data_IF_640267048593
#
_entry.id   IF_640267048593
#
_cell.length_a   1.000
_cell.length_b   1.000
_cell.length_c   1.000
_cell.angle_alpha   90.00
_cell.angle_beta   90.00
_cell.angle_gamma   90.00
#
_symmetry.space_group_name_H-M   'P 1'
#
loop_
_entity.id
_entity.type
_entity.pdbx_description
1 polymer ?
#
# COMPACT_ATOMS: atom_id res chain seq x y z
N UNK A 1 -2.44 58.59 -9.46
CA UNK A 1 -1.17 58.34 -8.30
C UNK A 1 -1.66 57.19 -7.40
N UNK A 2 -2.46 56.01 -7.61
CA UNK A 2 -3.14 54.94 -6.80
C UNK A 2 -2.02 53.73 -8.00
N UNK A 3 -2.06 54.00 -9.22
CA UNK A 3 -1.87 52.89 -9.88
C UNK A 3 -0.60 52.45 -9.61
N UNK A 4 0.61 53.25 -9.74
CA UNK A 4 1.97 53.02 -9.49
C UNK A 4 2.84 52.39 -8.42
N UNK A 5 1.92 52.22 -7.15
CA UNK A 5 2.17 50.78 -5.51
C UNK A 5 1.62 49.47 -5.54
N UNK A 6 1.07 49.94 -6.48
CA UNK A 6 -0.27 48.64 -6.72
C UNK A 6 1.21 46.94 -7.23
N UNK A 7 1.47 47.73 -8.62
CA UNK A 7 2.41 47.23 -9.63
C UNK A 7 3.77 46.87 -8.67
N UNK A 8 4.26 47.81 -7.67
CA UNK A 8 5.33 47.31 -7.26
C UNK A 8 5.09 46.30 -6.12
N UNK A 9 4.06 45.95 -6.04
CA UNK A 9 3.92 45.21 -4.46
C UNK A 9 3.27 43.86 -4.39
N UNK A 10 2.87 43.99 -6.05
CA UNK A 10 2.63 42.06 -6.47
C UNK A 10 3.84 41.52 -7.02
N UNK A 11 4.86 42.39 -7.48
CA UNK A 11 5.90 41.69 -8.09
C UNK A 11 6.91 41.10 -7.52
N UNK A 12 7.37 41.70 -5.58
CA UNK A 12 7.73 40.88 -4.96
C UNK A 12 7.14 40.02 -4.02
N UNK A 13 5.98 39.75 -4.42
CA UNK A 13 5.32 38.45 -3.35
C UNK A 13 5.44 37.54 -4.63
N UNK A 14 5.11 37.88 -5.90
CA UNK A 14 5.81 36.12 -6.94
C UNK A 14 6.84 36.14 -6.96
N UNK A 15 7.89 36.86 -6.56
CA UNK A 15 9.29 36.25 -6.17
C UNK A 15 9.93 35.95 -5.22
N UNK A 16 8.94 35.97 -4.08
CA UNK A 16 9.06 35.04 -2.72
C UNK A 16 8.41 33.76 -2.94
N UNK A 17 6.95 33.97 -3.13
CA UNK A 17 6.43 32.90 -3.78
C UNK A 17 7.15 32.16 -4.55
N UNK A 18 8.03 32.28 -5.81
CA UNK A 18 8.58 31.08 -6.54
C UNK A 18 9.49 30.78 -6.29
N UNK A 19 10.08 31.68 -5.48
CA UNK A 19 11.99 30.81 -4.47
C UNK A 19 11.30 29.99 -3.62
N UNK A 20 10.11 30.48 -2.67
CA UNK A 20 9.79 28.96 -1.83
C UNK A 20 9.29 27.92 -2.80
N UNK A 21 8.56 28.13 -4.07
CA UNK A 21 8.10 27.06 -4.55
C UNK A 21 8.99 25.99 -5.02
N UNK A 22 10.22 26.56 -5.48
CA UNK A 22 11.46 26.05 -6.14
C UNK A 22 12.68 25.65 -4.95
N UNK A 23 12.94 26.07 -3.65
CA UNK A 23 13.58 25.53 -2.54
C UNK A 23 13.30 23.98 -1.73
N UNK A 24 11.55 23.94 -1.94
CA UNK A 24 11.80 22.77 -1.09
C UNK A 24 11.81 21.75 -2.40
N UNK A 25 11.30 21.43 -3.64
CA UNK A 25 12.05 20.21 -4.17
C UNK A 25 13.79 20.21 -4.80
N UNK A 26 14.50 21.31 -4.09
CA UNK A 26 15.60 21.78 -4.53
C UNK A 26 16.65 21.19 -3.18
N UNK A 27 16.10 21.41 -2.08
CA UNK A 27 16.19 20.58 -0.63
C UNK A 27 16.12 19.40 -0.54
N UNK A 28 14.67 18.58 -1.17
CA UNK A 28 14.36 16.96 -1.23
C UNK A 28 16.00 16.24 -2.05
N UNK A 29 16.10 17.47 -2.94
CA UNK A 29 17.01 17.08 -4.59
C UNK A 29 18.57 16.86 -3.87
N UNK A 30 18.92 17.92 -3.60
CA UNK A 30 19.86 17.78 -2.75
C UNK A 30 20.21 16.74 -1.30
N UNK A 31 19.36 16.38 -0.58
CA UNK A 31 19.42 15.06 0.72
C UNK A 31 18.87 14.10 -0.55
N UNK A 32 18.31 13.88 -1.16
CA UNK A 32 18.37 12.50 -1.88
C UNK A 32 19.97 12.49 -2.46
N UNK A 33 20.23 13.19 -3.01
CA UNK A 33 21.86 13.27 -3.72
C UNK A 33 22.75 13.04 -2.94
N UNK A 34 22.57 13.33 -1.68
CA UNK A 34 23.48 13.29 -0.83
C UNK A 34 23.70 12.32 0.15
N UNK A 35 22.34 11.53 0.18
CA UNK A 35 22.23 10.49 0.19
C UNK A 35 23.00 9.07 -0.53
N UNK A 36 22.44 9.47 -1.40
CA UNK A 36 22.69 8.22 -3.08
C UNK A 36 24.56 8.38 -2.85
N UNK A 37 24.59 9.70 -2.84
CA UNK A 37 26.44 9.48 -2.92
C UNK A 37 27.39 8.77 -1.58
N UNK A 38 26.46 9.10 -0.49
CA UNK A 38 26.74 8.30 0.61
C UNK A 38 26.73 6.97 0.67
N UNK A 39 25.24 6.31 0.00
CA UNK A 39 25.41 4.57 0.26
C UNK A 39 26.31 4.32 -0.99
N UNK A 40 26.24 4.77 -1.95
CA UNK A 40 27.22 4.09 -3.32
C UNK A 40 28.78 4.21 -2.95
N UNK A 41 28.50 5.63 -1.75
CA UNK A 41 30.35 5.42 -1.20
C UNK A 41 31.15 4.36 -0.48
N UNK A 42 29.82 4.24 0.43
CA UNK A 42 30.46 2.79 1.32
C UNK A 42 30.82 1.50 0.92
N UNK A 43 31.97 0.99 1.16
CA UNK A 43 32.43 -0.26 0.71
C UNK A 43 31.68 -1.13 1.62
N UNK A 44 31.12 -2.07 0.86
CA UNK A 44 30.04 -2.82 0.95
C UNK A 44 30.89 -4.22 1.58
N UNK A 45 30.59 -4.47 3.07
CA UNK A 45 31.13 -5.47 3.95
C UNK A 45 31.04 -6.79 3.76
N UNK A 46 32.10 -8.13 3.85
CA UNK A 46 31.59 -8.85 3.07
C UNK A 46 30.19 -9.84 3.19
N UNK A 47 29.30 -9.20 4.13
CA UNK A 47 27.70 -9.92 4.11
C UNK A 47 27.04 -9.31 3.22
N UNK A 48 27.29 -8.02 3.06
CA UNK A 48 27.00 -7.03 1.82
C UNK A 48 27.10 -7.46 0.75
N UNK A 49 28.05 -7.80 0.36
CA UNK A 49 28.67 -8.85 -0.65
C UNK A 49 27.83 -9.84 -0.77
N UNK A 50 27.44 -10.91 -0.13
CA UNK A 50 26.92 -11.82 -0.58
C UNK A 50 25.20 -11.90 -0.26
N UNK A 51 24.53 -10.95 0.21
CA UNK A 51 23.38 -10.30 0.41
C UNK A 51 23.04 -9.78 -1.22
N UNK A 52 23.61 -8.80 -1.60
CA UNK A 52 23.63 -8.32 -2.62
C UNK A 52 24.22 -8.51 -3.85
N UNK A 53 24.33 -9.54 -4.15
CA UNK A 53 25.05 -10.89 -5.03
C UNK A 53 23.80 -11.45 -5.73
N UNK A 54 23.85 -11.47 -7.83
CA UNK A 54 23.05 -11.66 -8.61
C UNK A 54 21.80 -13.03 -7.92
N UNK A 55 22.59 -13.87 -8.16
CA UNK A 55 21.49 -15.19 -7.51
C UNK A 55 21.23 -14.79 -5.83
N UNK A 56 21.41 -14.21 -5.22
CA UNK A 56 20.47 -13.66 -3.46
C UNK A 56 19.49 -13.02 -4.12
N UNK A 57 19.73 -12.51 -5.16
CA UNK A 57 19.10 -11.11 -5.25
C UNK A 57 17.39 -11.70 -6.25
N UNK A 58 17.53 -12.67 -7.01
CA UNK A 58 17.07 -13.32 -7.68
C UNK A 58 16.20 -14.59 -6.66
N UNK A 59 16.50 -14.80 -6.31
CA UNK A 59 16.60 -16.01 -5.31
C UNK A 59 15.20 -15.10 -4.37
N UNK A 60 15.76 -14.05 -3.16
CA UNK A 60 14.99 -13.25 -2.64
C UNK A 60 13.95 -12.59 -3.54
N UNK A 61 13.93 -11.88 -4.78
CA UNK A 61 12.81 -11.95 -5.21
C UNK A 61 12.11 -12.74 -6.04
N UNK A 62 12.49 -14.17 -6.15
CA UNK A 62 11.78 -15.49 -6.28
C UNK A 62 10.49 -15.74 -5.35
N UNK A 63 11.26 -15.59 -3.67
CA UNK A 63 10.68 -16.01 -2.41
C UNK A 63 9.52 -14.88 -2.33
N UNK A 64 9.85 -13.61 -3.24
CA UNK A 64 8.75 -12.56 -2.64
C UNK A 64 7.64 -12.94 -3.62
N UNK A 65 8.30 -13.18 -4.97
CA UNK A 65 6.43 -13.49 -6.15
C UNK A 65 5.91 -14.65 -5.53
N UNK A 66 6.39 -15.56 -4.99
CA UNK A 66 6.09 -16.83 -4.48
C UNK A 66 5.07 -16.58 -3.49
N UNK A 67 5.36 -15.85 -2.24
CA UNK A 67 4.35 -15.27 -1.38
C UNK A 67 3.67 -14.35 -1.89
N UNK A 68 3.76 -13.79 -2.69
CA UNK A 68 2.72 -12.38 -3.18
C UNK A 68 2.11 -13.03 -4.09
N UNK A 69 2.07 -13.89 -4.72
CA UNK A 69 1.02 -14.95 -6.03
C UNK A 69 0.19 -15.62 -5.23
N UNK A 70 1.05 -16.36 -3.76
CA UNK A 70 0.32 -17.54 -3.25
C UNK A 70 -0.79 -16.56 -1.79
N UNK A 71 -0.78 -15.74 -1.62
CA UNK A 71 -1.58 -15.15 -0.87
C UNK A 71 -2.58 -13.91 -1.67
N UNK A 72 -2.33 -13.31 -2.67
CA UNK A 72 -3.10 -13.33 -3.81
C UNK A 72 -4.16 -13.70 -4.08
N UNK A 73 -3.38 -14.70 -4.64
CA UNK A 73 -4.34 -16.22 -5.32
C UNK A 73 -5.09 -16.62 -4.28
N UNK A 74 -4.95 -17.15 -3.01
CA UNK A 74 -5.88 -17.40 -1.82
C UNK A 74 -7.05 -16.30 -1.13
N UNK A 75 -6.07 -14.68 -1.12
CA UNK A 75 -7.24 -13.73 -1.55
C UNK A 75 -8.48 -13.64 -2.02
N UNK A 76 -7.78 -13.38 -3.47
CA UNK A 76 -9.00 -13.75 -4.31
C UNK A 76 -10.06 -14.62 -4.92
N UNK A 77 -9.82 -15.88 -4.23
CA UNK A 77 -10.36 -16.88 -4.26
C UNK A 77 -11.20 -16.92 -3.17
N UNK A 78 -11.29 -15.98 -2.00
CA UNK A 78 -12.36 -16.18 -0.83
C UNK A 78 -12.70 -14.92 -1.04
N UNK A 79 -12.06 -13.85 -0.79
CA UNK A 79 -12.67 -12.57 -0.88
C UNK A 79 -13.64 -12.12 -2.43
N UNK A 80 -13.30 -12.11 -3.26
CA UNK A 80 -14.35 -11.93 -3.88
C UNK A 80 -15.92 -12.76 -4.05
N UNK A 81 -15.18 -13.94 -4.29
CA UNK A 81 -17.04 -14.90 -4.19
C UNK A 81 -17.74 -14.24 -2.96
N UNK A 82 -17.02 -14.17 -1.82
CA UNK A 82 -17.71 -13.65 -0.49
C UNK A 82 -18.34 -12.16 -0.71
N UNK A 83 -17.35 -10.96 -1.07
CA UNK A 83 -18.09 -10.08 -1.78
C UNK A 83 -19.41 -9.75 -2.07
N UNK A 84 -19.40 -10.76 -3.66
CA UNK A 84 -20.10 -11.05 -4.69
C UNK A 84 -21.64 -11.69 -3.67
N UNK A 85 -21.01 -12.66 -2.78
CA UNK A 85 -22.01 -13.12 -2.17
C UNK A 85 -23.00 -12.47 -0.87
N UNK A 86 -22.37 -11.26 -0.15
CA UNK A 86 -22.76 -10.15 0.61
C UNK A 86 -23.46 -9.11 -0.39
N UNK A 87 -23.17 -9.00 -1.45
CA UNK A 87 -24.09 -7.92 -2.28
C UNK A 87 -25.58 -8.34 -2.78
N UNK A 88 -25.22 -9.76 -2.82
CA UNK A 88 -26.84 -10.47 -3.02
C UNK A 88 -28.10 -9.95 -2.42
N UNK A 89 -29.53 -9.69 -2.29
CA UNK A 89 -30.17 -9.34 -1.93
C UNK A 89 -30.59 -10.11 -0.49
N UNK A 90 -30.53 -11.47 -1.14
CA UNK A 90 -30.15 -12.14 0.79
C UNK A 90 -29.61 -11.78 1.67
N UNK A 91 -28.35 -10.99 1.29
CA UNK A 91 -27.03 -11.11 2.20
C UNK A 91 -26.65 -9.89 2.49
N UNK A 92 -27.45 -8.76 1.17
CA UNK A 92 -27.23 -7.36 1.77
C UNK A 92 -27.47 -6.65 3.41
N UNK A 93 -28.30 -7.08 3.95
CA UNK A 93 -28.15 -6.39 5.55
C UNK A 93 -26.92 -6.28 6.24
N UNK A 94 -25.58 -7.76 6.38
CA UNK A 94 -24.67 -8.44 6.34
C UNK A 94 -23.47 -7.30 5.96
N UNK A 95 -23.89 -6.74 4.68
CA UNK A 95 -23.24 -6.05 4.00
C UNK A 95 -22.45 -4.76 4.63
N UNK A 96 -22.99 -3.95 5.50
CA UNK A 96 -22.58 -2.55 6.73
C UNK A 96 -21.88 -3.25 7.98
N UNK A 97 -22.04 -4.37 8.36
CA UNK A 97 -21.66 -5.13 9.50
C UNK A 97 -19.90 -5.55 8.83
N UNK A 98 -19.92 -6.19 7.38
CA UNK A 98 -18.53 -6.72 7.17
C UNK A 98 -17.94 -5.44 6.77
N UNK A 99 -18.10 -4.46 6.11
CA UNK A 99 -17.34 -3.11 5.33
C UNK A 99 -16.91 -2.77 6.81
N UNK A 100 -17.48 -2.43 8.05
CA UNK A 100 -17.45 -2.05 9.22
C UNK A 100 -15.90 -3.14 10.10
N UNK A 101 -16.07 -4.21 9.75
CA UNK A 101 -15.24 -4.81 10.41
C UNK A 101 -13.85 -4.62 8.93
N UNK A 102 -13.77 -5.15 7.75
CA UNK A 102 -13.02 -4.55 7.10
C UNK A 102 -12.11 -3.39 7.30
N UNK A 103 -12.82 -1.79 7.57
CA UNK A 103 -12.44 -0.83 8.05
C UNK A 103 -11.63 -0.88 8.99
N UNK A 104 -12.17 -1.50 10.15
CA UNK A 104 -11.75 -1.62 11.61
C UNK A 104 -10.41 -2.77 11.36
N UNK A 105 -10.75 -3.46 10.82
CA UNK A 105 -9.25 -4.70 11.05
C UNK A 105 -7.78 -4.08 10.52
N UNK A 106 -8.23 -3.38 9.16
CA UNK A 106 -7.37 -2.43 8.00
C UNK A 106 -6.71 -1.57 9.24
N UNK A 107 -7.09 -0.71 10.07
CA UNK A 107 -6.46 0.35 11.00
C UNK A 107 -5.56 -0.38 12.03
N UNK A 108 -5.14 -1.84 11.74
CA UNK A 108 -4.37 -2.57 12.49
C UNK A 108 -3.09 -2.85 11.39
N UNK A 109 -1.69 -2.86 12.00
CA UNK A 109 -0.89 -2.86 11.14
C UNK A 109 -0.23 -4.32 10.80
N UNK A 110 -0.18 -4.58 9.39
CA UNK A 110 0.23 -5.84 9.06
C UNK A 110 1.43 -6.59 9.44
N UNK A 111 2.24 -5.99 9.93
CA UNK A 111 3.84 -6.41 10.75
C UNK A 111 2.96 -6.97 11.93
N UNK A 112 1.64 -6.51 12.57
CA UNK A 112 1.63 -6.81 13.82
C UNK A 112 0.28 -7.90 14.04
N UNK A 113 -0.52 -8.01 12.92
CA UNK A 113 -0.67 -9.42 12.16
C UNK A 113 -0.23 -10.56 12.63
N UNK A 114 1.35 -10.50 11.78
CA UNK A 114 2.33 -11.24 11.51
C UNK A 114 3.03 -11.72 13.15
N UNK A 115 2.93 -10.72 13.74
CA UNK A 115 3.55 -11.06 15.13
C UNK A 115 2.87 -11.59 16.06
N UNK A 116 1.30 -11.19 15.61
CA UNK A 116 0.33 -11.82 16.75
C UNK A 116 0.19 -13.16 16.48
N UNK A 117 0.11 -13.82 15.24
CA UNK A 117 0.07 -14.74 14.36
C UNK A 117 1.14 -15.94 14.99
N UNK A 118 2.22 -15.36 15.32
CA UNK A 118 3.54 -16.04 15.77
C UNK A 118 3.93 -16.21 16.81
N UNK A 119 3.23 -15.48 17.63
CA UNK A 119 2.73 -15.47 19.35
C UNK A 119 1.54 -16.41 19.50
N UNK A 120 0.75 -16.11 18.92
CA UNK A 120 -0.32 -17.36 19.31
C UNK A 120 -0.37 -18.57 18.68
N UNK A 121 0.55 -18.79 17.69
CA UNK A 121 1.05 -20.02 17.53
C UNK A 121 2.38 -21.05 17.64
N UNK A 122 3.47 -20.22 17.97
CA UNK A 122 4.53 -20.77 18.27
C UNK A 122 4.71 -21.70 16.96
N UNK A 123 4.74 -21.19 16.44
CA UNK A 123 5.03 -21.95 14.40
C UNK A 123 6.10 -20.71 14.19
N UNK A 124 7.60 -21.33 14.03
CA UNK A 124 8.44 -20.91 13.89
C UNK A 124 8.97 -21.28 12.18
N UNK A 125 8.72 -20.16 11.36
CA UNK A 125 10.04 -20.84 10.24
C UNK A 125 8.33 -21.46 9.29
N UNK A 126 8.90 -21.01 7.93
CA UNK A 126 8.54 -22.18 6.69
C UNK A 126 6.69 -20.54 6.17
N UNK A 127 7.06 -21.22 4.69
CA UNK A 127 6.36 -20.60 4.47
C UNK A 127 4.62 -19.95 5.06
N UNK A 128 4.04 -21.13 5.34
CA UNK A 128 2.65 -20.75 5.73
C UNK A 128 2.27 -19.94 7.14
N UNK A 129 3.33 -19.82 7.91
CA UNK A 129 3.74 -18.79 8.76
C UNK A 129 3.66 -17.50 8.56
N UNK A 130 3.73 -16.73 7.24
CA UNK A 130 4.13 -15.57 6.29
C UNK A 130 2.49 -15.57 5.56
N UNK A 131 2.21 -16.86 4.77
CA UNK A 131 1.21 -16.63 3.93
C UNK A 131 -0.55 -16.69 4.78
N UNK A 132 -0.56 -16.89 5.86
CA UNK A 132 -1.45 -17.07 6.61
C UNK A 132 -2.03 -15.74 6.91
N UNK A 133 -1.33 -14.99 7.78
CA UNK A 133 -1.50 -13.79 8.28
C UNK A 133 -1.62 -12.68 7.46
N UNK A 134 -0.65 -12.99 6.24
CA UNK A 134 -0.50 -12.17 5.54
C UNK A 134 -2.45 -11.75 4.35
N UNK A 135 -2.71 -13.03 4.11
CA UNK A 135 -3.73 -13.45 3.63
C UNK A 135 -4.90 -13.02 4.56
N UNK A 136 -5.14 -13.43 5.28
CA UNK A 136 -6.21 -12.69 6.68
C UNK A 136 -6.05 -11.27 6.73
N UNK A 137 -4.74 -10.71 6.64
CA UNK A 137 -5.19 -9.05 6.54
C UNK A 137 -5.54 -8.92 4.86
N UNK A 138 -5.11 -9.03 3.82
CA UNK A 138 -5.24 -8.83 3.03
C UNK A 138 -6.89 -8.83 1.99
N UNK A 139 -7.16 -10.03 3.03
CA UNK A 139 -8.75 -10.41 2.86
C UNK A 139 -10.06 -9.46 3.40
N UNK A 140 -9.54 -8.49 3.92
CA UNK A 140 -10.31 -6.84 4.80
C UNK A 140 -10.82 -6.86 3.31
N UNK A 141 -9.39 -5.41 2.92
CA UNK A 141 -9.31 -4.56 1.83
C UNK A 141 -10.13 -5.21 0.60
N UNK A 142 -9.77 -6.36 0.18
CA UNK A 142 -10.40 -7.18 -1.12
C UNK A 142 -11.69 -7.27 -1.05
N UNK A 143 -12.00 -7.72 -0.11
CA UNK A 143 -13.74 -8.11 0.42
C UNK A 143 -14.30 -6.65 0.55
N UNK A 144 -13.80 -5.60 1.42
CA UNK A 144 -14.42 -4.37 1.07
C UNK A 144 -14.45 -3.58 -0.44
N UNK A 145 -13.25 -3.65 -0.96
CA UNK A 145 -13.17 -2.95 -2.68
C UNK A 145 -14.05 -3.95 -3.26
N UNK A 146 -14.39 -5.53 -3.30
CA UNK A 146 -15.28 -6.00 -3.73
C UNK A 146 -16.51 -5.72 -3.80
N UNK A 147 -17.02 -5.39 -2.32
CA UNK A 147 -18.41 -5.06 -2.12
C UNK A 147 -18.84 -3.85 -2.61
N UNK A 148 -17.71 -2.79 -2.34
CA UNK A 148 -18.16 -1.26 -2.65
C UNK A 148 -18.14 -1.38 -4.15
N UNK A 149 -17.09 -1.83 -5.29
CA UNK A 149 -17.06 -1.62 -6.79
C UNK A 149 -18.33 -2.40 -7.05
N UNK A 150 -19.10 -3.41 -6.60
CA UNK A 150 -20.01 -4.06 -7.08
C UNK A 150 -21.14 -2.97 -6.72
N UNK A 151 -21.43 -2.42 -5.35
CA UNK A 151 -22.18 -1.20 -5.20
C UNK A 151 -22.56 -0.24 -6.43
N UNK A 152 -21.27 0.40 -6.31
CA UNK A 152 -21.13 1.11 -7.42
C UNK A 152 -21.11 1.18 -8.72
N UNK A 153 -21.65 0.03 -9.67
CA UNK A 153 -22.25 -0.30 -11.13
C UNK A 153 -23.73 0.53 -10.76
N UNK A 154 -23.62 1.34 -12.11
CA UNK A 154 -24.93 1.90 -12.49
C UNK A 154 -26.28 0.89 -12.29
N UNK A 155 -27.54 1.09 -11.80
CA UNK A 155 -28.71 -0.15 -11.65
C UNK A 155 -29.48 -0.06 -13.42
N UNK A 156 -29.10 1.31 -14.01
CA UNK A 156 -29.47 1.14 -15.48
C UNK A 156 -28.43 0.25 -16.34
N UNK A 157 -27.29 -0.17 -16.13
CA UNK A 157 -26.79 -1.29 -16.53
C UNK A 157 -27.36 -2.68 -15.96
N UNK A 158 -27.76 -2.29 -15.29
CA UNK A 158 -28.39 -4.08 -14.45
C UNK A 158 -29.60 -4.50 -15.22
N UNK A 159 -30.52 -3.37 -15.78
CA UNK A 159 -31.63 -3.49 -15.91
C UNK A 159 -31.66 -3.54 -17.56
N UNK A 160 -30.51 -3.09 -18.17
CA UNK A 160 -30.44 -3.42 -19.51
C UNK A 160 -30.02 -4.72 -20.66
N UNK A 161 -29.66 -5.08 -19.57
CA UNK A 161 -28.73 -6.58 -20.01
C UNK A 161 -29.67 -8.17 -19.59
#
# INVERSE_FOLDING_TARGET
>A
MTTTLELSTESSSRRAERIRLLAQPAVVLILVAGVLVWAFSQDLDATDRETLNGPSLLQMLYEHMLITVLVSALVVVIAVPLGVLLTRPGWRRLAPLFIGIANIGQAAPALGVLVLFFLATGAEGGLWVVVLPLAFYSLLPVLRNTMVGLQEVDPALIDAG
#
